data_IF_506790774741
#
_entry.id   IF_506790774741
#
_cell.length_a   1.000
_cell.length_b   1.000
_cell.length_c   1.000
_cell.angle_alpha   90.00
_cell.angle_beta   90.00
_cell.angle_gamma   90.00
#
_symmetry.space_group_name_H-M   'P 1'
#
loop_
_entity.id
_entity.type
_entity.pdbx_description
1 polymer ?
#
# COMPACT_ATOMS: atom_id res chain seq x y z
N UNK A 1 -41.40 -29.88 41.96
CA UNK A 1 -42.71 -29.84 41.98
C UNK A 1 -42.30 -29.84 40.23
N UNK A 2 -42.32 -30.59 39.06
CA UNK A 2 -43.33 -31.40 38.28
C UNK A 2 -43.81 -30.92 37.42
N UNK A 3 -43.03 -31.24 36.48
CA UNK A 3 -43.92 -32.11 34.83
C UNK A 3 -45.36 -31.61 34.20
N UNK A 4 -45.05 -31.24 33.18
CA UNK A 4 -46.21 -31.82 31.93
C UNK A 4 -45.48 -31.41 30.33
N UNK A 5 -44.59 -32.55 29.72
CA UNK A 5 -44.57 -32.60 28.28
C UNK A 5 -46.15 -32.44 27.65
N UNK A 6 -45.80 -31.65 26.68
CA UNK A 6 -47.06 -32.34 25.35
C UNK A 6 -46.45 -32.23 23.95
N UNK A 7 -46.32 -33.37 23.44
CA UNK A 7 -46.37 -33.58 22.32
C UNK A 7 -47.17 -34.33 21.68
N UNK A 8 -47.02 -33.13 20.06
CA UNK A 8 -47.88 -33.77 18.85
C UNK A 8 -48.04 -33.67 17.77
N UNK A 9 -47.48 -34.80 16.96
CA UNK A 9 -47.07 -34.92 15.79
C UNK A 9 -48.17 -34.77 14.99
N UNK A 10 -48.14 -34.36 13.60
CA UNK A 10 -48.85 -35.01 12.44
C UNK A 10 -47.86 -34.03 11.14
N UNK A 11 -47.99 -35.41 10.54
CA UNK A 11 -47.81 -35.44 9.15
C UNK A 11 -48.63 -34.93 8.16
N UNK A 12 -48.42 -34.18 6.90
CA UNK A 12 -48.98 -33.96 6.16
C UNK A 12 -48.00 -34.08 4.99
N UNK A 13 -48.49 -34.98 3.88
CA UNK A 13 -47.36 -34.69 2.61
C UNK A 13 -48.24 -34.26 1.52
N UNK A 14 -48.22 -33.12 0.86
CA UNK A 14 -48.54 -32.89 -0.02
C UNK A 14 -47.53 -33.21 -1.57
N UNK A 15 -47.84 -33.74 -1.95
CA UNK A 15 -47.33 -33.91 -3.57
C UNK A 15 -48.50 -32.94 -4.64
N UNK A 16 -47.29 -32.36 -5.18
CA UNK A 16 -48.23 -31.51 -6.56
C UNK A 16 -47.34 -31.77 -7.67
N UNK A 17 -47.57 -32.27 -8.87
CA UNK A 17 -47.46 -32.69 -9.82
C UNK A 17 -46.83 -31.41 -10.97
N UNK A 18 -45.44 -31.80 -11.40
CA UNK A 18 -44.56 -31.24 -12.83
C UNK A 18 -45.83 -31.23 -13.85
N UNK A 19 -45.77 -29.92 -14.88
CA UNK A 19 -46.45 -30.00 -16.21
C UNK A 19 -45.14 -30.11 -17.06
N UNK A 20 -44.65 -31.22 -17.84
CA UNK A 20 -43.36 -30.88 -18.85
C UNK A 20 -44.25 -30.14 -20.06
N UNK A 21 -42.86 -29.63 -20.82
CA UNK A 21 -43.22 -29.06 -21.98
C UNK A 21 -43.01 -27.77 -22.71
N UNK A 22 -41.77 -26.58 -22.62
CA UNK A 22 -42.20 -26.72 -24.53
C UNK A 22 -40.59 -25.86 -24.64
N UNK A 23 -39.79 -26.71 -25.73
CA UNK A 23 -38.86 -26.10 -25.95
C UNK A 23 -38.81 -24.83 -26.31
N UNK A 24 -38.18 -24.07 -26.89
CA UNK A 24 -37.83 -22.95 -27.18
C UNK A 24 -36.58 -22.44 -27.79
N UNK A 25 -36.48 -22.17 -28.76
CA UNK A 25 -35.09 -22.30 -29.64
C UNK A 25 -33.69 -21.26 -29.08
N UNK A 26 -32.61 -21.78 -28.70
CA UNK A 26 -31.71 -20.74 -28.48
C UNK A 26 -31.15 -20.21 -29.46
N UNK A 27 -31.60 -18.74 -30.49
CA UNK A 27 -31.05 -17.52 -31.03
C UNK A 27 -29.37 -17.81 -30.83
N UNK A 28 -28.48 -18.30 -31.70
CA UNK A 28 -27.02 -17.79 -30.74
C UNK A 28 -26.45 -16.30 -31.13
N UNK A 29 -26.70 -15.39 -30.43
CA UNK A 29 -25.81 -13.94 -30.61
C UNK A 29 -24.77 -14.49 -31.50
N UNK A 30 -23.93 -13.58 -32.26
CA UNK A 30 -22.75 -12.96 -32.82
C UNK A 30 -21.65 -13.31 -31.68
N UNK A 31 -20.61 -13.96 -31.90
CA UNK A 31 -19.33 -14.21 -31.46
C UNK A 31 -18.45 -13.14 -31.85
N UNK A 32 -18.21 -11.86 -31.27
CA UNK A 32 -17.34 -10.70 -31.09
C UNK A 32 -16.55 -11.40 -31.20
N UNK A 33 -15.00 -11.78 -32.18
CA UNK A 33 -14.00 -11.75 -31.76
C UNK A 33 -13.06 -10.84 -30.90
N UNK A 34 -12.75 -10.72 -29.73
CA UNK A 34 -11.54 -9.88 -29.10
C UNK A 34 -10.41 -10.04 -29.55
N UNK A 35 -9.83 -10.22 -30.46
CA UNK A 35 -8.62 -10.02 -31.33
C UNK A 35 -8.40 -8.92 -31.05
N UNK A 36 -7.96 -8.45 -29.72
CA UNK A 36 -6.89 -7.31 -29.34
C UNK A 36 -5.79 -7.37 -28.11
N UNK A 37 -5.20 -8.39 -27.64
CA UNK A 37 -4.08 -8.51 -26.94
C UNK A 37 -3.38 -7.12 -27.24
N UNK A 38 -3.46 -6.33 -26.69
CA UNK A 38 -2.19 -5.12 -26.32
C UNK A 38 -1.36 -5.71 -25.66
N UNK A 39 -0.51 -6.27 -26.48
CA UNK A 39 0.66 -6.96 -26.08
C UNK A 39 1.46 -5.15 -25.42
N UNK A 40 1.72 -5.33 -24.59
CA UNK A 40 2.64 -4.11 -23.15
C UNK A 40 3.47 -4.10 -24.02
N UNK A 41 4.11 -2.71 -24.92
CA UNK A 41 5.27 -2.29 -26.08
C UNK A 41 6.24 -2.36 -25.09
N UNK A 42 7.26 -3.24 -24.69
CA UNK A 42 8.25 -3.10 -24.14
C UNK A 42 9.21 -2.27 -24.64
N UNK A 43 8.91 -0.89 -24.42
CA UNK A 43 9.64 0.02 -24.64
C UNK A 43 9.92 0.80 -23.25
N UNK A 44 11.67 1.16 -23.05
CA UNK A 44 12.10 1.59 -21.73
C UNK A 44 11.18 2.80 -21.72
N UNK A 45 10.23 2.88 -21.47
CA UNK A 45 9.67 4.53 -20.78
C UNK A 45 10.43 4.97 -19.42
N UNK A 46 11.14 5.48 -19.43
CA UNK A 46 11.47 5.87 -18.40
C UNK A 46 10.78 6.73 -16.97
N UNK A 47 10.28 7.14 -16.29
CA UNK A 47 9.12 7.65 -15.72
C UNK A 47 9.13 9.42 -15.96
N UNK A 48 10.59 10.19 -17.09
CA UNK A 48 10.21 11.19 -17.72
C UNK A 48 10.06 11.38 -19.11
N UNK A 49 9.71 10.09 -19.91
CA UNK A 49 8.66 10.01 -21.03
C UNK A 49 7.39 10.02 -21.16
N UNK A 50 6.84 10.09 -20.15
CA UNK A 50 5.20 10.69 -20.32
C UNK A 50 5.10 11.72 -20.05
N UNK A 51 4.43 12.76 -21.12
CA UNK A 51 4.50 13.99 -21.42
C UNK A 51 3.51 13.89 -20.24
N UNK A 52 3.69 14.76 -19.54
CA UNK A 52 3.15 15.16 -18.25
C UNK A 52 2.47 16.06 -18.54
N UNK A 53 0.71 15.24 -18.84
CA UNK A 53 -0.19 16.55 -18.77
C UNK A 53 -0.48 16.48 -17.45
N UNK A 54 -0.49 17.77 -17.23
CA UNK A 54 -1.09 18.87 -16.41
C UNK A 54 -2.64 18.55 -16.18
N UNK A 55 -3.07 17.77 -15.23
CA UNK A 55 -4.01 17.32 -15.36
C UNK A 55 -4.44 17.45 -14.21
N UNK A 56 -4.11 18.35 -12.91
CA UNK A 56 -4.06 19.31 -11.68
C UNK A 56 -3.96 20.56 -11.55
N UNK A 57 -3.77 21.20 -12.60
CA UNK A 57 -3.39 23.19 -12.82
C UNK A 57 -4.46 23.30 -12.21
N UNK A 58 -4.07 24.07 -11.08
CA UNK A 58 -4.97 24.85 -10.10
C UNK A 58 -5.23 24.19 -8.68
N UNK A 59 -5.19 23.15 -8.82
CA UNK A 59 -5.76 22.28 -7.67
C UNK A 59 -4.38 22.52 -6.39
N UNK A 60 -4.70 22.52 -5.33
CA UNK A 60 -4.17 22.19 -4.09
C UNK A 60 -4.61 21.05 -3.18
N UNK A 61 -2.72 20.51 -2.97
CA UNK A 61 -3.13 19.06 -2.66
C UNK A 61 -2.47 19.28 -1.36
N UNK A 62 -3.27 18.46 0.04
CA UNK A 62 -2.52 18.16 0.76
C UNK A 62 -1.55 16.84 0.76
N UNK A 63 -0.53 16.56 1.14
CA UNK A 63 -0.04 14.82 1.58
C UNK A 63 0.87 15.13 2.60
N UNK A 64 0.14 14.44 3.61
CA UNK A 64 0.62 13.64 4.79
C UNK A 64 1.77 12.79 4.87
N UNK A 65 2.41 12.79 5.78
CA UNK A 65 4.02 11.66 5.26
C UNK A 65 4.49 12.17 3.86
N UNK A 66 4.96 12.99 3.37
CA UNK A 66 5.17 13.36 2.49
C UNK A 66 6.36 13.09 1.91
N UNK A 67 7.65 13.56 2.80
CA UNK A 67 9.01 13.32 3.00
C UNK A 67 8.85 11.74 2.94
N UNK A 68 8.54 10.63 3.21
CA UNK A 68 8.34 9.33 3.40
C UNK A 68 8.47 8.67 1.97
N UNK A 69 8.95 7.39 2.24
CA UNK A 69 9.51 6.28 0.62
C UNK A 69 7.90 6.86 0.11
N UNK A 70 7.01 6.78 0.18
CA UNK A 70 6.05 6.59 -0.76
C UNK A 70 5.20 7.99 -1.12
N UNK A 71 5.00 8.44 -0.06
CA UNK A 71 4.61 10.41 0.04
C UNK A 71 5.87 10.89 -0.96
N UNK A 72 6.46 10.65 -0.87
CA UNK A 72 7.70 11.62 -2.03
C UNK A 72 8.08 11.32 -3.23
N UNK A 73 7.26 10.17 -3.81
CA UNK A 73 6.86 10.24 -5.41
C UNK A 73 5.31 10.65 -5.20
N UNK A 74 4.09 10.38 -4.27
CA UNK A 74 3.57 11.10 -4.64
C UNK A 74 3.24 12.58 -4.61
N UNK A 75 4.15 13.37 -3.87
CA UNK A 75 4.44 14.57 -4.45
C UNK A 75 4.96 15.05 -5.41
N UNK A 76 5.71 13.96 -5.79
CA UNK A 76 6.54 14.55 -7.09
C UNK A 76 5.34 14.09 -7.99
N UNK A 77 4.70 13.26 -8.31
CA UNK A 77 3.95 13.00 -9.34
C UNK A 77 2.60 14.01 -9.40
N UNK A 78 2.04 14.56 -8.55
CA UNK A 78 1.26 15.76 -7.97
C UNK A 78 2.02 17.04 -8.30
N UNK A 79 3.37 17.46 -8.10
CA UNK A 79 3.88 18.61 -8.87
C UNK A 79 3.62 18.57 -10.07
N UNK A 80 4.56 17.49 -11.07
CA UNK A 80 4.56 17.19 -12.43
C UNK A 80 3.10 17.25 -13.20
N UNK A 81 2.10 16.71 -12.73
CA UNK A 81 0.56 16.97 -12.79
C UNK A 81 -0.16 18.32 -12.61
N UNK A 82 0.82 19.15 -12.13
CA UNK A 82 0.50 21.21 -12.09
C UNK A 82 -0.05 21.21 -10.97
N UNK A 83 -0.10 20.47 -10.39
CA UNK A 83 -0.97 20.68 -8.38
C UNK A 83 -0.03 21.65 -7.39
N UNK A 84 -0.68 22.45 -6.55
CA UNK A 84 0.33 22.97 -5.41
C UNK A 84 0.06 22.39 -4.19
N UNK A 85 1.38 21.38 -3.95
CA UNK A 85 1.64 20.40 -3.20
C UNK A 85 2.13 21.17 -1.74
N UNK A 86 1.23 20.97 -0.70
CA UNK A 86 1.36 21.38 0.59
C UNK A 86 1.97 19.37 1.25
N UNK A 87 3.09 19.58 1.75
CA UNK A 87 3.90 18.35 2.01
C UNK A 87 3.96 18.69 3.51
N UNK A 88 3.30 17.76 4.29
CA UNK A 88 3.10 17.33 6.17
C UNK A 88 3.88 16.53 6.30
N UNK A 89 4.95 16.80 6.85
CA UNK A 89 5.43 15.66 7.74
C UNK A 89 6.58 15.71 8.56
N UNK A 90 6.63 14.88 10.05
CA UNK A 90 7.22 14.96 11.16
C UNK A 90 8.71 14.75 11.02
N UNK A 91 9.49 13.84 10.21
CA UNK A 91 10.51 13.44 9.77
C UNK A 91 10.91 12.82 11.09
N UNK A 92 10.14 11.71 11.16
CA UNK A 92 10.01 10.63 12.34
C UNK A 92 11.17 9.50 11.18
N UNK A 93 10.40 9.31 10.13
CA UNK A 93 10.87 8.47 9.44
C UNK A 93 11.10 9.48 7.52
N UNK A 94 10.61 10.10 7.65
CA UNK A 94 10.33 10.89 6.42
C UNK A 94 12.31 11.37 6.50
N UNK A 95 12.42 11.47 4.78
CA UNK A 95 13.76 12.42 4.71
C UNK A 95 13.54 13.96 4.21
N UNK A 96 13.99 14.94 4.14
CA UNK A 96 13.56 15.96 3.35
C UNK A 96 14.52 15.98 2.02
N UNK A 97 15.53 15.23 2.16
CA UNK A 97 16.16 14.79 0.50
C UNK A 97 15.25 13.86 -0.37
N UNK A 98 14.20 12.96 0.12
CA UNK A 98 13.00 12.43 -1.04
C UNK A 98 12.37 13.72 -1.68
N UNK A 99 12.49 15.12 -1.34
CA UNK A 99 11.19 16.22 -1.59
C UNK A 99 12.34 17.38 -1.88
N UNK A 100 13.50 17.72 -1.88
CA UNK A 100 14.11 18.49 -2.07
C UNK A 100 14.11 19.38 -3.17
N UNK A 101 13.99 18.82 -4.45
CA UNK A 101 14.16 19.08 -5.72
C UNK A 101 12.90 19.51 -5.96
N UNK A 102 11.67 18.91 -5.21
CA UNK A 102 10.37 19.64 -5.52
C UNK A 102 9.92 21.42 -5.40
N UNK A 103 10.96 21.98 -4.39
CA UNK A 103 10.68 23.52 -4.20
C UNK A 103 11.25 23.94 -5.30
N UNK A 104 12.14 24.00 -6.02
CA UNK A 104 11.92 24.52 -7.55
C UNK A 104 11.03 25.16 -8.44
N UNK A 105 10.20 23.82 -8.55
CA UNK A 105 8.91 24.10 -9.34
C UNK A 105 8.31 25.37 -8.75
N UNK A 106 8.00 25.94 -7.89
CA UNK A 106 7.48 27.01 -6.90
C UNK A 106 5.93 26.25 -6.80
N UNK A 107 5.71 25.25 -7.17
CA UNK A 107 4.32 24.82 -6.64
C UNK A 107 4.54 23.46 -5.29
N UNK A 108 5.65 23.74 -4.76
CA UNK A 108 6.10 22.42 -3.32
C UNK A 108 5.75 23.54 -2.25
N UNK A 109 5.00 22.86 -1.16
CA UNK A 109 5.57 23.67 0.24
C UNK A 109 5.94 23.00 0.85
N UNK A 110 6.26 22.79 1.78
CA UNK A 110 6.59 21.82 3.05
C UNK A 110 6.86 22.19 4.49
N UNK A 111 5.76 21.90 5.58
CA UNK A 111 5.14 22.27 6.88
C UNK A 111 6.07 20.56 7.59
N UNK A 112 6.82 21.06 8.58
CA UNK A 112 7.36 20.06 9.26
C UNK A 112 5.98 20.39 10.54
N UNK A 113 5.72 19.31 10.61
CA UNK A 113 4.40 19.45 11.74
C UNK A 113 4.05 17.55 12.26
N UNK A 114 3.89 17.32 13.00
CA UNK A 114 2.99 15.54 13.64
C UNK A 114 1.74 15.86 13.26
N UNK A 115 0.79 14.69 12.33
CA UNK A 115 -0.27 15.07 12.45
C UNK A 115 -1.21 14.65 13.44
N UNK A 116 -0.85 14.29 14.45
CA UNK A 116 -1.46 13.99 15.96
C UNK A 116 -1.99 15.35 16.51
N UNK A 117 -1.19 16.45 16.19
CA UNK A 117 -1.03 18.03 16.82
C UNK A 117 -2.46 18.29 16.12
N UNK A 118 -2.65 18.04 15.33
CA UNK A 118 -3.46 18.76 14.05
C UNK A 118 -3.00 19.12 12.62
N UNK A 119 -3.67 19.84 11.42
CA UNK A 119 -3.03 19.74 10.57
C UNK A 119 -3.44 21.51 10.12
N UNK A 120 -2.40 21.95 9.10
CA UNK A 120 -2.88 23.52 8.76
C UNK A 120 -4.24 23.44 8.12
N UNK A 121 -4.68 24.88 8.88
CA UNK A 121 -5.51 25.40 8.39
C UNK A 121 -5.92 25.65 6.74
N UNK A 122 -6.28 25.11 5.94
CA UNK A 122 -6.12 25.11 4.03
C UNK A 122 -7.21 24.54 3.62
N UNK A 123 -7.53 25.63 2.40
CA UNK A 123 -8.79 25.06 1.23
C UNK A 123 -7.84 24.16 0.41
N UNK A 124 -8.39 22.78 0.66
CA UNK A 124 -7.44 21.99 -0.56
C UNK A 124 -8.56 21.17 -0.88
N UNK A 125 -7.87 20.57 -2.15
CA UNK A 125 -8.93 19.79 -3.32
C UNK A 125 -9.15 18.46 -3.39
N UNK A 126 -7.57 17.69 -2.69
CA UNK A 126 -7.23 16.71 -2.00
C UNK A 126 -6.32 16.49 -1.24
N UNK A 127 -6.59 15.43 -0.76
CA UNK A 127 -5.83 15.08 0.83
C UNK A 127 -5.15 13.80 1.01
N UNK A 128 -3.61 13.83 0.93
CA UNK A 128 -3.16 12.44 0.76
C UNK A 128 -2.72 11.95 1.79
N UNK A 129 -3.32 10.99 2.78
CA UNK A 129 -2.66 10.43 4.15
C UNK A 129 -1.86 9.14 3.73
N UNK A 130 -0.40 9.19 4.23
CA UNK A 130 0.33 8.89 4.04
C UNK A 130 1.31 8.73 5.43
N UNK A 131 0.97 9.38 6.20
CA UNK A 131 1.47 9.44 7.71
C UNK A 131 1.08 8.72 8.60
N UNK A 132 2.09 7.55 8.58
CA UNK A 132 2.86 6.73 9.76
C UNK A 132 3.78 6.14 9.82
N UNK A 133 4.50 5.55 10.59
CA UNK A 133 5.49 4.28 10.63
C UNK A 133 5.25 3.28 9.98
N UNK A 134 5.76 2.44 9.08
CA UNK A 134 5.06 1.39 8.67
C UNK A 134 5.97 0.35 8.44
N UNK A 135 7.36 0.17 9.02
CA UNK A 135 8.19 -1.14 9.76
C UNK A 135 8.24 -1.09 10.71
N UNK A 136 8.18 -2.47 11.14
CA UNK A 136 8.21 -3.40 12.65
C UNK A 136 9.23 -2.53 13.55
N UNK A 137 10.12 -2.37 13.54
CA UNK A 137 11.63 -1.89 14.05
C UNK A 137 10.73 -0.03 14.36
N UNK A 138 10.10 0.32 13.81
CA UNK A 138 10.39 1.60 13.88
C UNK A 138 8.49 1.93 14.47
N UNK A 139 7.73 1.49 13.87
CA UNK A 139 6.27 1.30 15.13
C UNK A 139 6.23 0.90 16.25
N UNK A 140 7.16 -0.16 16.12
CA UNK A 140 7.02 -0.82 17.83
C UNK A 140 7.90 0.14 18.94
N UNK A 141 8.65 0.97 17.99
CA UNK A 141 9.29 2.15 19.04
C UNK A 141 8.70 3.08 20.03
N UNK A 142 7.34 3.52 19.14
CA UNK A 142 6.59 4.32 20.24
C UNK A 142 5.09 3.93 19.14
N UNK A 143 4.50 2.46 20.01
CA UNK A 143 3.31 1.97 19.72
C UNK A 143 2.06 2.51 20.19
N UNK A 144 2.02 3.59 21.29
CA UNK A 144 1.02 4.69 21.29
C UNK A 144 1.17 5.56 20.08
N UNK A 145 2.05 6.49 19.81
CA UNK A 145 2.17 7.20 18.75
C UNK A 145 1.60 6.65 17.68
N UNK A 146 2.47 5.74 17.20
CA UNK A 146 1.89 4.92 16.29
C UNK A 146 0.35 4.64 15.72
N UNK A 147 -0.51 4.30 16.58
CA UNK A 147 -1.69 3.89 17.03
C UNK A 147 -2.31 5.35 16.93
N UNK A 148 -1.96 6.00 17.79
CA UNK A 148 -2.21 7.83 17.59
C UNK A 148 -2.36 8.53 15.89
N UNK A 149 -1.33 8.14 15.75
CA UNK A 149 -1.17 8.45 14.04
C UNK A 149 -1.77 8.29 13.09
N UNK A 150 -2.17 6.68 12.96
CA UNK A 150 -3.17 6.29 12.34
C UNK A 150 -4.78 7.27 12.89
N UNK A 151 -4.67 7.17 14.08
CA UNK A 151 -6.71 7.48 14.20
C UNK A 151 -6.78 8.98 14.43
N UNK A 152 -5.75 9.61 14.68
CA UNK A 152 -6.34 11.20 15.15
C UNK A 152 -5.75 11.71 13.88
N UNK A 153 -4.36 11.89 13.20
CA UNK A 153 -4.10 11.92 12.09
C UNK A 153 -5.08 11.67 10.60
N UNK A 154 -5.57 10.27 11.19
CA UNK A 154 -6.90 10.14 9.93
C UNK A 154 -8.40 11.16 10.25
N UNK A 155 -8.54 11.18 11.53
CA UNK A 155 -9.52 12.08 11.69
C UNK A 155 -9.68 13.43 11.69
N UNK A 156 -7.81 14.13 11.85
CA UNK A 156 -7.95 15.40 11.19
C UNK A 156 -7.77 15.52 9.94
N UNK A 157 -7.39 14.76 9.29
CA UNK A 157 -7.84 14.50 7.67
C UNK A 157 -9.27 14.49 6.78
N UNK A 158 -10.00 13.52 7.75
CA UNK A 158 -11.67 13.50 7.20
C UNK A 158 -12.17 14.72 7.90
N UNK A 159 -11.68 15.39 9.04
CA UNK A 159 -12.77 16.92 9.40
C UNK A 159 -12.06 18.11 8.52
N UNK A 160 -11.02 18.21 8.06
CA UNK A 160 -10.41 19.14 6.75
C UNK A 160 -11.20 18.52 5.65
N UNK A 161 -11.16 17.23 5.42
CA UNK A 161 -12.13 16.95 4.06
C UNK A 161 -13.55 17.30 4.09
N UNK A 162 -14.22 17.42 5.24
CA UNK A 162 -16.11 18.00 5.43
C UNK A 162 -15.86 19.07 5.26
N UNK A 163 -14.68 20.11 5.54
CA UNK A 163 -14.78 21.06 5.37
C UNK A 163 -14.37 21.83 4.03
N UNK A 164 -13.90 20.89 3.11
CA UNK A 164 -13.40 21.70 2.41
C UNK A 164 -14.14 21.26 1.13
N UNK A 165 -14.82 20.16 1.26
CA UNK A 165 -15.36 19.16 0.21
C UNK A 165 -13.96 18.38 -0.45
N UNK A 166 -12.47 17.92 -0.52
CA UNK A 166 -11.34 17.46 -0.52
C UNK A 166 -11.49 15.88 -0.55
N UNK A 167 -11.47 15.60 -1.71
CA UNK A 167 -11.53 13.68 -1.95
C UNK A 167 -10.07 13.40 -0.91
N UNK A 168 -10.34 12.11 -0.28
CA UNK A 168 -9.19 12.16 0.88
C UNK A 168 -8.73 10.46 0.01
N UNK A 169 -7.31 10.47 -0.31
CA UNK A 169 -6.97 8.86 -0.14
C UNK A 169 -6.04 8.20 1.26
N UNK A 170 -6.76 7.44 1.44
CA UNK A 170 -5.77 6.47 2.54
C UNK A 170 -5.21 5.44 2.31
N UNK A 171 -3.97 5.65 2.39
CA UNK A 171 -2.93 4.61 2.25
C UNK A 171 -3.24 3.45 3.86
N UNK A 172 -4.24 2.52 3.54
CA UNK A 172 -4.12 1.15 4.56
C UNK A 172 -2.80 0.51 4.37
N UNK A 173 -3.09 -1.27 4.76
CA UNK A 173 -2.20 -1.68 4.58
C UNK A 173 -2.23 -3.24 4.68
N UNK A 174 -2.14 -4.51 3.75
CA UNK A 174 -2.33 -5.67 4.05
C UNK A 174 -2.06 -6.07 5.71
N UNK A 175 -1.91 -5.55 6.16
CA UNK A 175 -1.41 -5.95 7.40
C UNK A 175 -2.66 -6.02 8.58
N UNK A 176 -3.82 -5.15 7.94
CA UNK A 176 -5.45 -5.20 8.72
C UNK A 176 -5.84 -6.49 8.19
N UNK A 177 -5.12 -7.45 7.83
CA UNK A 177 -5.80 -9.18 7.72
C UNK A 177 -4.77 -9.80 8.61
N UNK A 178 -4.00 -9.74 9.32
CA UNK A 178 -3.17 -10.43 10.41
C UNK A 178 -2.99 -11.62 9.61
N UNK A 179 -2.78 -12.40 10.17
CA UNK A 179 -2.15 -13.79 9.85
C UNK A 179 -3.50 -14.74 9.13
N UNK A 180 -3.87 -14.52 7.86
CA UNK A 180 -4.83 -14.77 7.05
C UNK A 180 -5.04 -16.16 7.00
N UNK A 181 -6.23 -16.40 6.99
CA UNK A 181 -7.19 -17.99 6.99
C UNK A 181 -7.82 -17.70 5.49
N UNK A 182 -7.11 -16.74 4.58
CA UNK A 182 -7.96 -16.54 3.09
C UNK A 182 -6.43 -16.66 2.19
N UNK A 183 -6.53 -16.88 1.50
CA UNK A 183 -5.22 -17.10 0.30
C UNK A 183 -5.64 -17.08 -1.01
N UNK A 184 -5.06 -16.66 -2.05
CA UNK A 184 -5.18 -14.86 -1.70
C UNK A 184 -5.90 -14.30 -1.32
N UNK A 185 -5.52 -13.31 -0.77
CA UNK A 185 -6.51 -12.04 0.47
C UNK A 185 -7.65 -11.16 -0.54
N UNK A 186 -8.79 -11.25 -0.34
CA UNK A 186 -9.73 -10.26 -0.93
C UNK A 186 -10.00 -9.28 0.04
N UNK A 187 -10.61 -8.39 -0.77
CA UNK A 187 -11.08 -7.11 0.36
C UNK A 187 -11.77 -7.53 1.46
N UNK A 188 -12.89 -8.38 0.82
CA UNK A 188 -14.03 -8.81 1.91
C UNK A 188 -13.62 -9.91 2.66
N UNK A 189 -12.13 -10.37 3.21
CA UNK A 189 -11.63 -11.12 4.14
C UNK A 189 -12.05 -9.42 5.40
N UNK A 190 -12.37 -10.10 6.54
CA UNK A 190 -12.49 -8.99 7.90
C UNK A 190 -10.98 -9.28 8.22
N UNK A 191 -9.87 -9.96 8.07
CA UNK A 191 -8.62 -10.45 8.61
C UNK A 191 -8.62 -11.35 10.39
N UNK A 192 -7.87 -11.50 10.60
CA UNK A 192 -7.16 -12.05 12.08
C UNK A 192 -6.41 -11.45 12.46
N UNK A 193 -6.55 -10.23 13.48
CA UNK A 193 -5.21 -9.86 13.69
C UNK A 193 -5.34 -9.80 15.12
N UNK A 194 -4.17 -10.08 15.95
CA UNK A 194 -3.99 -10.34 17.27
C UNK A 194 -3.99 -8.51 17.87
N UNK A 195 -4.90 -8.40 18.38
CA UNK A 195 -4.98 -6.82 18.89
C UNK A 195 -4.43 -6.63 20.16
N UNK A 196 -3.50 -7.47 20.93
CA UNK A 196 -2.86 -7.46 21.94
C UNK A 196 -1.15 -7.82 22.13
N UNK A 197 -1.04 -8.00 20.41
CA UNK A 197 0.06 -8.48 19.92
C UNK A 197 1.40 -7.16 19.74
N UNK A 198 2.50 -7.18 19.59
CA UNK A 198 3.79 -6.09 19.28
C UNK A 198 3.12 -5.45 18.22
N UNK A 199 2.33 -5.90 17.36
CA UNK A 199 2.13 -5.15 15.96
C UNK A 199 0.60 -4.58 16.09
N UNK A 200 0.36 -4.77 17.29
CA UNK A 200 -1.89 -4.48 16.84
C UNK A 200 -1.63 -3.07 17.11
N UNK A 201 -0.62 -1.86 17.38
CA UNK A 201 -0.69 -0.54 17.04
C UNK A 201 -0.81 -0.22 16.00
N UNK A 202 -0.02 -0.67 15.44
CA UNK A 202 -0.04 -0.61 13.68
C UNK A 202 -1.33 -1.37 12.96
N UNK A 203 -1.34 -2.69 12.71
CA UNK A 203 -2.67 -3.06 12.34
C UNK A 203 -4.21 -2.53 12.57
N UNK A 204 -4.73 -2.25 13.93
CA UNK A 204 -5.81 -2.04 14.63
C UNK A 204 -5.88 -0.53 14.12
N UNK A 205 -4.72 0.50 14.36
CA UNK A 205 -4.46 1.51 13.63
C UNK A 205 -5.26 1.97 12.58
N UNK A 206 -4.77 1.39 11.44
CA UNK A 206 -4.84 1.03 10.43
C UNK A 206 -6.68 0.21 10.01
N UNK A 207 -6.65 -0.49 10.79
CA UNK A 207 -8.67 -1.21 10.87
C UNK A 207 -9.03 0.27 11.26
N UNK A 208 -8.84 1.07 12.45
CA UNK A 208 -9.67 2.30 12.71
C UNK A 208 -9.46 3.37 12.22
N UNK A 209 -8.29 3.52 11.24
CA UNK A 209 -8.35 4.69 10.10
C UNK A 209 -9.26 3.80 9.34
N UNK A 210 -9.51 3.11 8.52
CA UNK A 210 -10.16 2.20 7.43
C UNK A 210 -11.64 2.82 8.33
N UNK A 211 -12.21 2.40 9.42
CA UNK A 211 -13.31 2.65 9.86
C UNK A 211 -13.92 3.84 10.08
N UNK A 212 -12.90 4.66 10.19
CA UNK A 212 -13.07 6.73 10.38
C UNK A 212 -13.48 6.78 8.67
N UNK A 213 -12.81 6.12 7.82
CA UNK A 213 -13.03 6.96 6.35
C UNK A 213 -14.40 6.40 5.92
N UNK A 214 -15.01 4.94 6.12
CA UNK A 214 -16.21 4.49 5.84
C UNK A 214 -17.16 5.70 6.89
N UNK A 215 -17.29 5.75 8.58
CA UNK A 215 -17.95 6.12 9.27
C UNK A 215 -18.29 7.75 8.57
N UNK A 216 -17.31 8.67 7.88
CA UNK A 216 -17.17 9.97 7.63
C UNK A 216 -17.70 10.03 6.26
N UNK A 217 -17.46 8.69 5.31
CA UNK A 217 -18.18 8.88 3.97
C UNK A 217 -19.67 8.62 4.14
N UNK A 218 -20.36 7.65 5.15
CA UNK A 218 -21.58 7.12 5.35
C UNK A 218 -22.40 8.52 6.08
N UNK A 219 -21.85 9.02 6.89
CA UNK A 219 -22.39 10.11 7.38
C UNK A 219 -22.66 11.88 6.94
N UNK A 220 -21.43 11.88 6.51
CA UNK A 220 -21.21 13.28 6.02
C UNK A 220 -20.82 13.28 4.03
N UNK A 221 -20.82 12.45 3.77
CA UNK A 221 -20.45 12.51 2.54
C UNK A 221 -18.89 12.95 1.76
N UNK A 222 -18.14 12.30 2.64
CA UNK A 222 -16.89 12.78 2.48
C UNK A 222 -16.31 11.64 1.21
N UNK A 223 -15.47 12.06 0.59
CA UNK A 223 -15.27 11.23 -0.40
C UNK A 223 -14.00 10.45 -0.47
N UNK A 224 -13.74 8.81 0.08
CA UNK A 224 -13.11 8.41 0.58
C UNK A 224 -12.27 7.13 -0.69
N UNK A 225 -10.95 7.44 -0.47
CA UNK A 225 -9.85 6.11 -1.18
C UNK A 225 -9.43 5.85 -0.72
N UNK A 226 -9.62 4.19 -0.16
CA UNK A 226 -8.70 3.49 0.87
C UNK A 226 -7.94 2.73 -0.20
N UNK A 227 -6.28 2.29 -0.07
CA UNK A 227 -5.84 1.37 -0.60
C UNK A 227 -4.78 0.51 0.48
N UNK A 228 -5.67 -0.59 0.85
CA UNK A 228 -4.80 -1.79 1.21
C UNK A 228 -3.46 -2.20 0.81
N UNK A 229 -2.51 -1.53 0.75
CA UNK A 229 -1.04 -1.86 0.05
C UNK A 229 -0.27 -3.00 0.40
N UNK A 230 0.44 -3.78 -0.45
CA UNK A 230 0.74 -5.12 0.27
C UNK A 230 2.08 -4.77 -0.08
N UNK A 231 3.04 -5.54 0.36
CA UNK A 231 4.69 -4.96 0.78
C UNK A 231 5.22 -4.55 -1.04
N UNK A 232 5.52 -3.43 -0.57
CA UNK A 232 6.46 -3.16 -1.79
C UNK A 232 7.63 -2.16 -1.37
N UNK A 233 8.22 -2.14 -2.56
CA UNK A 233 10.09 -1.83 -2.54
C UNK A 233 10.09 -0.94 -3.61
N UNK A 234 11.73 -0.25 -3.29
CA UNK A 234 12.10 0.15 -4.12
C UNK A 234 12.96 1.53 -4.36
N UNK A 235 13.89 2.43 -4.95
CA UNK A 235 14.53 3.23 -4.51
C UNK A 235 13.28 4.67 -3.67
N UNK A 236 14.17 5.98 -3.13
CA UNK A 236 13.89 5.97 -2.08
C UNK A 236 13.29 5.53 -0.42
N UNK A 237 13.30 4.12 -0.61
CA UNK A 237 13.08 3.78 0.34
C UNK A 237 14.42 3.61 1.55
N UNK A 238 14.41 3.55 2.66
CA UNK A 238 15.57 3.78 3.63
C UNK A 238 16.69 2.34 4.02
N UNK A 239 17.85 2.88 3.93
CA UNK A 239 18.72 1.98 3.61
C UNK A 239 18.19 0.97 5.38
N UNK A 240 17.75 1.85 6.50
CA UNK A 240 17.69 1.17 7.45
C UNK A 240 16.04 1.35 7.66
N UNK A 241 15.30 1.06 6.79
CA UNK A 241 14.11 0.64 6.94
C UNK A 241 13.85 -0.48 7.76
N UNK A 242 14.24 -1.76 7.88
CA UNK A 242 14.14 -3.22 8.32
C UNK A 242 13.47 -3.57 7.84
N UNK A 243 12.75 -3.51 6.78
CA UNK A 243 11.87 -4.64 5.73
C UNK A 243 12.85 -5.89 5.18
N UNK A 244 12.46 -7.02 4.73
CA UNK A 244 13.28 -8.06 4.15
C UNK A 244 13.78 -7.32 2.69
N UNK A 245 13.42 -6.74 1.68
CA UNK A 245 14.15 -6.61 0.96
C UNK A 245 15.22 -5.37 0.48
N UNK A 246 15.23 -4.64 1.92
CA UNK A 246 16.01 -3.43 2.36
C UNK A 246 16.97 -4.14 3.03
N UNK A 247 17.15 -4.97 4.07
CA UNK A 247 17.89 -5.60 5.21
C UNK A 247 18.39 -6.60 3.83
N UNK A 248 18.31 -7.34 2.98
CA UNK A 248 18.53 -8.49 1.79
C UNK A 248 19.84 -7.42 1.05
N UNK A 249 19.52 -6.23 0.69
CA UNK A 249 20.36 -5.56 -0.69
C UNK A 249 21.09 -4.92 0.20
N UNK A 250 21.26 -4.35 1.39
CA UNK A 250 22.34 -3.89 2.45
C UNK A 250 23.21 -4.68 2.80
N UNK A 251 22.15 -5.74 3.64
CA UNK A 251 23.89 -6.84 4.03
C UNK A 251 24.62 -7.27 2.57
N UNK A 252 23.65 -7.80 1.71
CA UNK A 252 24.71 -7.98 0.04
C UNK A 252 25.57 -6.97 0.03
N UNK A 253 25.36 -6.10 -0.02
CA UNK A 253 26.46 -5.03 -0.20
C UNK A 253 27.25 -4.56 0.30
N UNK A 254 27.20 -4.74 1.51
CA UNK A 254 28.22 -4.42 2.75
C UNK A 254 28.90 -5.86 3.02
N UNK A 255 28.48 -6.66 2.29
CA UNK A 255 29.41 -8.36 2.68
C UNK A 255 28.77 -9.04 4.33
N UNK A 256 27.68 -8.39 4.26
CA UNK A 256 26.54 -9.35 5.71
C UNK A 256 25.92 -10.21 5.50
N UNK A 257 25.67 -11.16 6.65
CA UNK A 257 25.15 -12.09 6.28
C UNK A 257 23.46 -12.00 6.03
N UNK A 258 23.18 -12.46 5.04
CA UNK A 258 21.35 -12.64 4.91
C UNK A 258 20.57 -13.37 5.91
N UNK A 259 20.32 -12.42 6.53
CA UNK A 259 18.95 -12.74 8.10
C UNK A 259 17.60 -14.04 7.17
N UNK A 260 17.52 -14.72 7.11
CA UNK A 260 15.97 -15.30 7.00
C UNK A 260 15.65 -15.70 8.21
N UNK A 261 14.37 -15.16 8.69
CA UNK A 261 13.27 -15.76 9.68
C UNK A 261 12.47 -17.12 9.34
N UNK A 262 13.02 -18.25 9.93
CA UNK A 262 12.15 -19.49 10.07
C UNK A 262 13.18 -20.17 9.13
N UNK A 263 12.23 -21.06 8.16
CA UNK A 263 12.53 -21.94 6.89
C UNK A 263 13.27 -21.57 5.71
N UNK A 264 12.99 -19.93 5.55
CA UNK A 264 13.17 -19.37 4.72
C UNK A 264 11.51 -19.84 3.34
N UNK A 265 11.24 -20.75 3.51
CA UNK A 265 10.09 -20.86 2.53
C UNK A 265 8.59 -21.00 2.59
N UNK A 266 8.03 -19.61 3.69
CA UNK A 266 7.46 -18.62 3.79
C UNK A 266 7.19 -17.93 2.17
N UNK A 267 6.08 -17.41 2.09
CA UNK A 267 6.30 -16.23 0.91
C UNK A 267 5.39 -14.73 1.00
N UNK A 268 5.95 -14.47 0.30
CA UNK A 268 5.44 -13.05 0.07
C UNK A 268 5.64 -12.47 -1.50
N UNK A 269 4.53 -11.68 -2.02
CA UNK A 269 4.73 -11.07 -2.87
C UNK A 269 4.90 -9.02 -2.64
N UNK A 270 5.42 -9.09 -3.57
CA UNK A 270 6.68 -8.01 -3.70
C UNK A 270 6.21 -6.25 -4.84
N UNK A 271 5.54 -5.88 -4.12
CA UNK A 271 4.86 -4.61 -5.42
C UNK A 271 6.44 -3.59 -6.22
N UNK A 272 7.04 -2.90 -7.13
CA UNK A 272 7.40 -2.15 -7.38
C UNK A 272 6.84 -0.79 -6.68
N UNK A 273 7.36 -0.12 -6.53
CA UNK A 273 6.65 1.65 -5.88
C UNK A 273 6.43 2.58 -7.15
N UNK A 274 6.75 2.23 -8.63
CA UNK A 274 6.46 2.89 -9.46
C UNK A 274 4.90 1.89 -9.90
N UNK A 275 4.95 0.79 -9.92
CA UNK A 275 3.30 0.09 -9.72
C UNK A 275 2.35 0.46 -8.88
N UNK A 276 2.73 0.72 -7.79
CA UNK A 276 2.45 1.20 -6.88
C UNK A 276 1.75 2.41 -7.19
N UNK A 277 2.75 3.41 -7.12
CA UNK A 277 2.23 4.49 -7.30
C UNK A 277 1.19 4.87 -8.80
N UNK A 278 1.69 4.04 -9.84
CA UNK A 278 0.15 3.87 -10.68
C UNK A 278 -0.84 3.99 -10.02
N UNK A 279 -1.27 2.99 -9.41
CA UNK A 279 -2.44 2.49 -8.78
C UNK A 279 -2.89 3.15 -7.59
N UNK A 280 -2.50 3.90 -6.96
CA UNK A 280 -2.90 4.96 -6.27
C UNK A 280 -3.35 5.94 -7.16
N UNK A 281 -2.91 6.78 -7.90
CA UNK A 281 -3.46 7.40 -8.93
C UNK A 281 -4.60 7.20 -9.66
N UNK A 282 -4.66 5.89 -10.13
CA UNK A 282 -5.94 5.11 -10.36
C UNK A 282 -6.93 5.44 -9.39
N UNK A 283 -6.67 4.85 -8.05
CA UNK A 283 -7.93 4.65 -7.23
C UNK A 283 -8.35 6.09 -6.97
N UNK A 284 -7.05 7.07 -7.37
CA UNK A 284 -7.78 8.46 -6.57
C UNK A 284 -8.21 9.20 -7.64
N UNK A 285 -8.02 8.81 -8.91
CA UNK A 285 -9.05 9.40 -10.88
C UNK A 285 -10.09 8.89 -10.68
N UNK A 286 -10.05 7.67 -10.07
CA UNK A 286 -11.55 6.82 -10.29
C UNK A 286 -12.90 7.78 -10.16
N UNK A 287 -13.59 7.93 -11.50
CA UNK A 287 -14.83 8.78 -11.33
C UNK A 287 -15.76 8.59 -9.98
N UNK A 288 -15.98 7.25 -10.13
CA UNK A 288 -16.66 6.66 -9.23
C UNK A 288 -16.23 6.05 -7.74
N UNK A 289 -16.74 6.12 -6.43
CA UNK A 289 -16.17 5.40 -5.41
C UNK A 289 -16.38 3.98 -5.74
N UNK A 290 -15.50 3.25 -5.07
CA UNK A 290 -15.51 1.89 -5.42
C UNK A 290 -16.55 0.99 -4.41
N UNK A 291 -16.81 2.00 -3.32
CA UNK A 291 -17.98 1.90 -2.16
C UNK A 291 -17.08 0.78 -1.26
N UNK A 292 -15.73 0.53 -1.42
CA UNK A 292 -14.27 -0.41 -0.36
C UNK A 292 -13.36 -0.21 -0.56
N UNK A 293 -12.52 -0.81 0.44
CA UNK A 293 -11.16 -0.70 0.13
C UNK A 293 -10.61 -1.28 -1.33
N UNK A 294 -9.25 -0.76 -1.49
CA UNK A 294 -8.90 -1.80 -2.82
C UNK A 294 -7.35 -1.92 -2.73
N UNK A 295 -7.47 -3.53 -2.72
CA UNK A 295 -6.10 -4.10 -2.23
C UNK A 295 -5.10 -3.76 -4.06
N UNK A 296 -3.86 -2.72 -3.77
CA UNK A 296 -2.79 -2.52 -4.51
C UNK A 296 -1.49 -3.29 -4.02
N UNK A 297 -1.20 -4.42 -4.96
CA UNK A 297 0.14 -5.23 -4.87
C UNK A 297 0.48 -5.84 -6.01
N UNK A 298 1.42 -7.02 -6.10
CA UNK A 298 1.69 -7.91 -6.99
C UNK A 298 1.31 -9.33 -6.00
N UNK A 299 0.33 -9.97 -7.31
CA UNK A 299 0.30 -11.11 -6.71
C UNK A 299 1.21 -12.16 -7.23
N UNK A 300 2.21 -11.84 -6.94
CA UNK A 300 3.20 -12.97 -7.83
C UNK A 300 4.05 -13.83 -6.94
N UNK A 301 4.09 -14.80 -6.15
CA UNK A 301 4.67 -14.84 -4.90
C UNK A 301 6.32 -15.39 -4.90
N UNK A 302 6.84 -15.30 -4.07
CA UNK A 302 8.09 -15.90 -3.90
C UNK A 302 8.48 -15.91 -2.30
N UNK A 303 9.28 -17.29 -2.13
CA UNK A 303 9.98 -17.44 -1.16
C UNK A 303 11.13 -16.58 -0.72
N UNK A 304 11.76 -16.49 0.52
CA UNK A 304 12.52 -15.51 1.13
C UNK A 304 13.71 -16.27 0.94
N UNK A 305 14.22 -17.40 0.55
CA UNK A 305 15.52 -17.94 -0.12
C UNK A 305 15.36 -17.57 -1.25
N UNK A 306 14.39 -17.84 -2.52
CA UNK A 306 14.22 -16.97 -4.09
C UNK A 306 14.83 -15.37 -3.96
N UNK A 307 14.18 -14.98 -2.82
CA UNK A 307 14.21 -13.10 -2.98
C UNK A 307 16.25 -13.09 -2.55
N UNK A 308 16.64 -14.07 -1.58
CA UNK A 308 17.88 -14.02 -1.35
C UNK A 308 18.71 -13.82 -2.18
N UNK A 309 18.53 -14.95 -2.97
CA UNK A 309 19.25 -15.29 -4.04
C UNK A 309 19.47 -14.90 -5.55
N UNK A 310 18.02 -13.72 -5.51
CA UNK A 310 18.24 -12.92 -6.50
C UNK A 310 18.81 -11.74 -6.21
N UNK A 311 19.06 -11.45 -4.69
CA UNK A 311 19.72 -10.16 -4.57
C UNK A 311 21.33 -10.41 -4.33
N UNK A 312 21.79 -11.81 -3.82
CA UNK A 312 22.87 -12.01 -4.12
C UNK A 312 23.48 -11.75 -5.76
N UNK A 313 22.66 -12.57 -6.36
CA UNK A 313 22.98 -12.51 -8.24
C UNK A 313 23.03 -11.21 -8.55
N UNK A 314 22.16 -10.55 -8.37
CA UNK A 314 22.29 -9.31 -8.65
C UNK A 314 23.26 -8.25 -8.11
N UNK A 315 23.62 -8.02 -6.88
CA UNK A 315 24.90 -7.92 -6.22
C UNK A 315 26.55 -7.86 -6.23
N UNK A 316 26.49 -9.09 -7.10
CA UNK A 316 27.75 -10.14 -7.22
C UNK A 316 28.34 -10.04 -5.64
N UNK A 317 27.60 -10.28 -4.84
CA UNK A 317 27.64 -10.49 -3.16
C UNK A 317 28.34 -12.32 -3.38
N UNK A 318 29.05 -12.38 -2.16
CA UNK A 318 29.33 -13.74 -1.67
C UNK A 318 28.62 -14.14 -0.17
N UNK A 319 28.10 -13.42 0.26
CA UNK A 319 27.15 -12.77 1.76
C UNK A 319 26.85 -14.68 1.95
N UNK A 320 26.79 -15.05 2.99
CA UNK A 320 26.39 -16.29 3.21
C UNK A 320 24.60 -15.96 3.86
N UNK A 321 23.59 -16.99 3.88
CA UNK A 321 22.46 -16.47 3.76
C UNK A 321 22.02 -17.45 5.26
N UNK A 322 22.02 -16.53 6.17
CA UNK A 322 21.88 -17.67 7.82
C UNK A 322 19.92 -17.33 8.66
N UNK A 323 19.93 -18.69 9.26
CA UNK A 323 18.52 -18.64 9.65
C UNK A 323 18.33 -17.88 11.05
N UNK A 324 17.58 -17.60 11.01
CA UNK A 324 17.17 -16.85 12.70
C UNK A 324 15.61 -17.16 13.47
N UNK A 325 15.20 -17.96 14.25
CA UNK A 325 13.97 -17.92 14.83
C UNK A 325 12.56 -16.85 14.06
N UNK A 326 11.41 -17.44 14.14
CA UNK A 326 10.43 -16.43 13.68
C UNK A 326 10.15 -15.63 14.41
N UNK A 327 9.83 -14.30 14.46
CA UNK A 327 9.34 -13.24 14.98
C UNK A 327 7.60 -13.40 15.59
N UNK A 328 7.40 -12.57 16.48
CA UNK A 328 5.76 -13.06 17.10
C UNK A 328 5.04 -12.69 15.75
N UNK A 329 4.30 -12.68 15.68
CA UNK A 329 2.76 -12.55 14.74
C UNK A 329 3.27 -12.21 13.19
N UNK A 330 4.91 -12.89 12.64
CA UNK A 330 4.75 -12.63 11.49
C UNK A 330 3.75 -13.44 10.83
N UNK A 331 3.07 -13.12 9.72
CA UNK A 331 2.40 -13.91 8.98
C UNK A 331 2.61 -15.21 8.13
N UNK A 332 2.33 -16.42 8.09
CA UNK A 332 2.80 -17.68 7.46
C UNK A 332 2.67 -17.37 6.09
N UNK A 333 1.81 -16.10 5.00
CA UNK A 333 1.58 -16.49 3.88
C UNK A 333 0.94 -14.55 3.71
N UNK A 334 1.41 -14.18 2.40
CA UNK A 334 0.69 -12.85 2.05
C UNK A 334 0.68 -12.42 0.81
N UNK A 335 -0.17 -12.34 0.10
CA UNK A 335 -0.57 -12.22 -1.73
C UNK A 335 -1.95 -11.74 -1.87
N UNK A 336 -1.91 -10.43 -2.53
CA UNK A 336 -3.83 -9.62 -2.87
C UNK A 336 -4.14 -10.41 -3.99
N UNK A 337 -5.65 -10.64 -3.58
CA UNK A 337 -6.46 -10.67 -4.80
C UNK A 337 -6.46 -9.52 -5.11
N UNK A 338 -6.16 -8.65 -6.66
CA UNK A 338 -6.33 -8.00 -7.40
C UNK A 338 -7.35 -7.58 -7.97
N UNK A 339 -8.18 -8.55 -7.76
CA UNK A 339 -9.16 -8.80 -9.03
C UNK A 339 -10.24 -7.62 -9.26
N UNK A 340 -10.70 -6.37 -7.94
CA UNK A 340 -10.99 -5.48 -7.91
C UNK A 340 -10.38 -4.63 -8.68
N UNK A 341 -9.20 -3.80 -8.18
CA UNK A 341 -8.05 -3.43 -9.05
C UNK A 341 -8.16 -3.26 -10.48
N UNK A 342 -8.12 -4.43 -11.22
CA UNK A 342 -8.13 -4.78 -12.49
C UNK A 342 -9.65 -4.73 -12.86
N UNK A 343 -10.39 -4.97 -12.16
CA UNK A 343 -11.88 -4.57 -13.21
C UNK A 343 -11.91 -3.07 -12.79
N UNK A 344 -12.16 -2.38 -12.04
CA UNK A 344 -12.84 -1.55 -11.51
C UNK A 344 -11.63 0.05 -11.68
N UNK A 345 -10.43 -0.19 -11.43
CA UNK A 345 -9.13 0.85 -12.15
C UNK A 345 -8.40 0.46 -13.54
N UNK A 346 -9.24 -0.76 -13.96
CA UNK A 346 -8.31 -0.80 -15.22
C UNK A 346 -6.63 -1.35 -14.51
N UNK A 347 -6.10 -1.40 -13.83
CA UNK A 347 -4.87 -1.57 -12.95
C UNK A 347 -4.22 -2.70 -12.76
N UNK A 348 -3.15 -3.31 -12.82
CA UNK A 348 -2.26 -4.22 -13.14
C UNK A 348 -0.55 -3.77 -12.94
N UNK A 349 -0.32 -5.03 -12.13
CA UNK A 349 1.62 -4.47 -11.76
C UNK A 349 2.36 -4.76 -12.97
N UNK A 350 2.94 -4.07 -13.74
CA UNK A 350 4.08 -3.95 -14.79
C UNK A 350 5.31 -4.43 -14.60
N UNK A 351 5.97 -4.13 -13.62
CA UNK A 351 7.50 -4.31 -13.43
C UNK A 351 7.94 -5.59 -12.61
N UNK A 352 8.35 -6.79 -13.16
CA UNK A 352 8.41 -7.64 -12.23
C UNK A 352 9.72 -7.66 -11.03
N UNK A 353 10.20 -8.24 -10.42
CA UNK A 353 11.02 -8.67 -9.10
C UNK A 353 12.09 -8.03 -9.48
N UNK A 354 13.09 -8.98 -10.41
CA UNK A 354 14.13 -8.53 -10.81
C UNK A 354 14.40 -7.54 -11.81
N UNK A 355 13.62 -6.71 -11.90
CA UNK A 355 13.77 -5.42 -12.93
C UNK A 355 13.49 -4.38 -11.47
N UNK A 356 12.63 -4.82 -10.86
CA UNK A 356 12.47 -3.92 -9.45
C UNK A 356 13.82 -3.90 -8.50
N UNK A 357 14.23 -4.61 -8.19
CA UNK A 357 15.67 -5.11 -7.44
C UNK A 357 16.53 -4.16 -7.85
N UNK A 358 16.74 -4.84 -9.67
CA UNK A 358 17.96 -3.96 -10.30
C UNK A 358 18.10 -2.59 -9.78
N UNK A 359 16.77 -1.95 -10.47
CA UNK A 359 17.07 -0.73 -10.01
C UNK A 359 16.99 0.17 -8.15
N UNK A 360 16.64 -1.31 -7.99
CA UNK A 360 16.64 -0.47 -6.05
C UNK A 360 17.97 -0.86 -5.36
N UNK A 361 18.50 -1.95 -6.38
CA UNK A 361 19.82 -2.41 -5.90
C UNK A 361 20.83 -0.85 -6.43
N UNK A 362 20.56 -0.72 -7.62
CA UNK A 362 21.74 0.78 -8.49
C UNK A 362 21.14 2.33 -7.44
N UNK A 363 20.01 2.16 -6.78
CA UNK A 363 20.01 2.78 -5.68
C UNK A 363 20.20 2.66 -4.65
N UNK A 364 20.37 1.60 -3.49
CA UNK A 364 21.25 1.77 -2.34
C UNK A 364 22.53 2.02 -2.69
N UNK A 365 23.09 1.06 -3.51
CA UNK A 365 24.55 1.00 -3.80
C UNK A 365 25.32 2.65 -4.03
N UNK A 366 24.26 3.27 -4.32
CA UNK A 366 24.43 5.27 -4.86
C UNK A 366 24.37 5.43 -3.13
N UNK A 367 23.27 5.28 -2.89
CA UNK A 367 22.99 6.16 -1.39
C UNK A 367 24.32 5.58 0.27
N UNK A 368 24.70 4.24 -0.26
CA UNK A 368 25.44 3.62 0.74
C UNK A 368 27.05 4.15 0.12
N UNK A 369 26.95 5.13 -0.76
CA UNK A 369 28.24 4.86 -1.48
C UNK A 369 28.57 6.38 -0.80
N UNK A 370 27.34 7.32 -0.86
CA UNK A 370 27.53 8.98 -0.54
C UNK A 370 27.38 9.53 0.66
N UNK A 371 26.66 8.75 1.16
CA UNK A 371 26.52 8.66 2.93
C UNK A 371 28.02 9.04 3.69
N UNK A 372 28.76 7.72 3.51
CA UNK A 372 30.23 8.11 3.95
C UNK A 372 31.22 9.60 3.54
N UNK A 373 30.73 9.93 1.77
CA UNK A 373 31.58 11.10 1.27
C UNK A 373 31.15 12.52 2.27
N UNK A 374 29.91 12.61 2.28
CA UNK A 374 28.99 13.60 2.95
C UNK A 374 29.00 13.55 4.66
N UNK A 375 29.64 12.37 5.20
CA UNK A 375 29.74 12.35 6.60
C UNK A 375 31.84 13.13 6.98
N UNK A 376 32.70 12.80 5.59
CA UNK A 376 33.72 13.07 5.51
C UNK A 376 33.76 14.89 5.09
N UNK A 377 32.91 15.40 4.63
CA UNK A 377 32.68 16.73 3.83
C UNK A 377 31.96 17.58 5.27
N UNK A 378 31.57 17.12 5.97
CA UNK A 378 30.93 17.97 7.24
C UNK A 378 29.76 18.76 6.43
N UNK A 379 29.07 18.40 5.37
CA UNK A 379 27.68 19.03 4.82
C UNK A 379 26.77 18.24 4.94
N UNK A 380 26.47 17.56 6.20
CA UNK A 380 25.70 17.26 7.19
C UNK A 380 24.63 18.06 7.93
N UNK A 381 23.44 18.49 7.38
CA UNK A 381 22.84 19.34 8.41
C UNK A 381 21.43 19.68 7.69
#
# INVERSE_FOLDING_TARGET
MALRRHQRSSNGTCRHDVPATTQAACARAPQRSLSGSRRCATKEKTMNDRVAIETRVGQRVLVTGGAGFLGSYVCERLVVEGAHVVCVDSLLTGRKLNVADLKASGRFEFVKADVTLGLPQLQVDEIWNLACAASPPTYQHDPVHTMMTNVLGMNHCLALARKTGARVFQASTSEIYGDPSVHPQMETYRGNVNTIGPRACYDEGKRAAEALCYDYYRTYGVDVRVARIFNTYGPRMSPRDGRVVSNFIVGALNGEPLEIYGDGLQTRSFCFVGDLIDGFFCLMGAERNVGMPVNIGNPVEFTMIELAQKVLALTGSQSEIVFRPLPIDDPHQRRPDISVAATELGWRPCIDLDEGLRRTVDYFARELWIAPMLQMTGAAA
#
